data_IF_450752119573
#
_entry.id   IF_450752119573
#
_cell.length_a   1.000
_cell.length_b   1.000
_cell.length_c   1.000
_cell.angle_alpha   90.00
_cell.angle_beta   90.00
_cell.angle_gamma   90.00
#
_symmetry.space_group_name_H-M   'P 1'
#
loop_
_entity.id
_entity.type
_entity.pdbx_description
1 polymer ?
#
# COMPACT_ATOMS: atom_id res chain seq x y z
N UNK A 1 -22.96 -6.19 -12.26
CA UNK A 1 -23.51 -5.00 -11.33
C UNK A 1 -23.65 -6.03 -9.78
N UNK A 2 -23.24 -5.77 -8.66
CA UNK A 2 -23.84 -6.08 -7.75
C UNK A 2 -25.22 -5.02 -7.17
N UNK A 3 -25.46 -5.51 -6.28
CA UNK A 3 -26.37 -4.51 -5.52
C UNK A 3 -26.55 -3.43 -4.92
N UNK A 4 -25.01 -3.37 -4.44
CA UNK A 4 -24.39 -2.11 -3.57
C UNK A 4 -23.86 -1.36 -5.06
N UNK A 5 -23.43 -1.79 -6.09
CA UNK A 5 -22.65 -1.20 -7.19
C UNK A 5 -23.92 -0.26 -7.98
N UNK A 6 -24.74 -0.89 -7.65
CA UNK A 6 -26.52 -0.19 -8.61
C UNK A 6 -26.52 1.01 -7.57
N UNK A 7 -26.86 0.38 -5.42
CA UNK A 7 -27.38 1.44 -5.18
C UNK A 7 -26.55 2.82 -4.87
N UNK A 8 -25.39 2.26 -4.95
CA UNK A 8 -23.72 3.62 -4.70
C UNK A 8 -24.31 4.39 -6.11
N UNK A 9 -24.49 4.05 -7.37
CA UNK A 9 -23.90 4.66 -8.48
C UNK A 9 -25.06 5.99 -8.29
N UNK A 10 -26.16 5.35 -7.57
CA UNK A 10 -27.52 7.17 -7.60
C UNK A 10 -27.36 7.48 -6.07
N UNK A 11 -27.01 6.49 -4.64
CA UNK A 11 -27.07 7.13 -3.31
C UNK A 11 -26.11 7.98 -3.85
N UNK A 12 -24.82 8.74 -4.42
CA UNK A 12 -23.53 9.33 -4.44
C UNK A 12 -24.37 10.99 -4.53
N UNK A 13 -24.44 10.59 -6.30
CA UNK A 13 -25.35 12.00 -6.43
C UNK A 13 -26.52 12.93 -5.80
N UNK A 14 -26.79 11.69 -5.41
CA UNK A 14 -28.49 11.57 -4.09
C UNK A 14 -27.84 12.88 -2.99
N UNK A 15 -26.89 12.19 -2.13
CA UNK A 15 -26.30 12.69 -1.25
C UNK A 15 -25.76 13.78 -1.65
N UNK A 16 -24.45 14.34 -2.79
CA UNK A 16 -24.24 15.31 -2.73
C UNK A 16 -25.58 16.82 -3.59
N UNK A 17 -26.64 16.19 -3.89
CA UNK A 17 -27.40 17.22 -4.29
C UNK A 17 -28.63 17.57 -2.68
N UNK A 18 -28.51 16.43 -1.81
CA UNK A 18 -29.05 16.65 -0.76
C UNK A 18 -28.30 17.51 0.28
N UNK A 19 -26.88 17.95 -0.27
CA UNK A 19 -25.82 18.52 1.02
C UNK A 19 -26.52 19.80 0.29
N UNK A 20 -26.32 20.17 -0.82
CA UNK A 20 -26.33 21.66 -2.06
C UNK A 20 -27.20 22.42 -1.72
N UNK A 21 -28.57 21.39 -1.61
CA UNK A 21 -29.58 21.73 -1.82
C UNK A 21 -30.21 21.87 0.09
N UNK A 22 -29.50 21.98 1.02
CA UNK A 22 -29.83 22.04 2.57
C UNK A 22 -30.59 23.32 2.46
N UNK A 23 -31.27 23.58 3.44
CA UNK A 23 -31.75 24.83 4.03
C UNK A 23 -31.14 25.96 4.08
N UNK A 24 -29.91 25.40 4.72
CA UNK A 24 -28.82 26.97 5.52
C UNK A 24 -27.80 26.03 5.55
N UNK A 25 -26.69 26.65 5.77
CA UNK A 25 -25.67 26.05 5.47
C UNK A 25 -24.97 25.35 7.06
N UNK A 26 -24.64 24.57 6.43
CA UNK A 26 -24.12 23.68 7.22
C UNK A 26 -22.76 23.78 8.15
N UNK A 27 -21.88 24.69 7.77
CA UNK A 27 -20.83 25.05 7.99
C UNK A 27 -20.21 25.94 7.15
N UNK A 28 -20.58 26.46 6.32
CA UNK A 28 -19.94 27.43 4.96
C UNK A 28 -20.78 27.20 3.99
N UNK A 29 -20.91 27.65 2.72
CA UNK A 29 -21.53 27.62 1.67
C UNK A 29 -20.01 26.53 0.59
N UNK A 30 -18.85 26.88 0.59
CA UNK A 30 -17.79 26.44 0.35
C UNK A 30 -17.21 24.76 1.04
N UNK A 31 -18.02 25.17 2.45
CA UNK A 31 -17.05 23.58 3.58
C UNK A 31 -18.75 22.34 2.68
N UNK A 32 -19.56 23.12 2.42
CA UNK A 32 -20.57 22.02 2.70
C UNK A 32 -21.12 21.33 0.94
N UNK A 33 -20.41 22.41 0.32
CA UNK A 33 -19.61 22.18 -1.06
C UNK A 33 -18.97 20.85 -1.45
N UNK A 34 -17.51 21.38 -0.58
CA UNK A 34 -16.44 19.75 -0.49
C UNK A 34 -16.99 18.76 0.11
N UNK A 35 -18.07 18.51 1.55
CA UNK A 35 -18.66 17.62 1.88
C UNK A 35 -19.72 16.95 1.28
N UNK A 36 -20.31 17.83 0.16
CA UNK A 36 -21.56 16.99 -0.68
C UNK A 36 -20.27 16.35 -1.63
N UNK A 37 -19.01 16.64 -2.43
CA UNK A 37 -18.07 15.88 -3.21
C UNK A 37 -17.55 14.49 -2.55
N UNK A 38 -17.39 15.25 -1.44
CA UNK A 38 -16.30 13.72 -0.07
C UNK A 38 -17.25 12.91 -0.02
N UNK A 39 -18.79 13.49 0.41
CA UNK A 39 -20.09 12.47 0.25
C UNK A 39 -19.91 11.51 -0.60
N UNK A 40 -20.20 12.05 -1.96
CA UNK A 40 -20.53 11.23 -3.07
C UNK A 40 -19.24 10.40 -2.99
N UNK A 41 -17.67 10.90 -3.22
CA UNK A 41 -16.61 10.20 -3.50
C UNK A 41 -16.84 9.00 -2.45
N UNK A 42 -17.22 9.02 -1.55
CA UNK A 42 -17.18 8.18 -0.19
C UNK A 42 -17.85 6.97 -0.42
N UNK A 43 -19.15 7.03 -0.41
CA UNK A 43 -20.17 6.26 -1.57
C UNK A 43 -19.77 5.52 -2.73
N UNK A 44 -18.81 6.04 -3.59
CA UNK A 44 -18.75 5.47 -4.36
C UNK A 44 -17.63 4.41 -4.37
N UNK A 45 -16.39 5.02 -3.85
CA UNK A 45 -15.32 4.17 -3.12
C UNK A 45 -15.75 3.01 -2.16
N UNK A 46 -16.78 3.44 -1.29
CA UNK A 46 -16.99 2.27 -0.80
C UNK A 46 -18.19 1.15 -1.13
N UNK A 47 -19.01 1.45 -2.09
CA UNK A 47 -19.74 0.64 -3.48
C UNK A 47 -19.15 0.01 -4.25
N UNK A 48 -18.03 0.84 -4.43
CA UNK A 48 -17.37 0.53 -5.62
C UNK A 48 -18.08 0.60 -7.10
N UNK A 49 -18.91 1.60 -7.03
CA UNK A 49 -20.09 2.09 -8.17
C UNK A 49 -19.56 1.88 -8.98
N UNK A 50 -18.49 2.93 -9.49
CA UNK A 50 -17.33 2.78 -10.62
C UNK A 50 -15.93 2.53 -10.12
N UNK A 51 -15.04 2.66 -11.10
CA UNK A 51 -13.78 2.48 -10.71
C UNK A 51 -13.00 3.75 -9.56
N UNK A 52 -12.44 3.38 -8.37
CA UNK A 52 -12.30 4.17 -7.75
C UNK A 52 -11.15 5.47 -8.95
N UNK A 53 -10.97 5.25 -9.84
CA UNK A 53 -10.00 6.50 -10.25
C UNK A 53 -11.07 7.55 -11.08
N UNK A 54 -12.09 6.36 -11.36
CA UNK A 54 -12.89 7.47 -12.04
C UNK A 54 -14.07 8.60 -11.01
N UNK A 55 -13.81 8.33 -9.81
CA UNK A 55 -14.38 8.72 -8.48
C UNK A 55 -13.35 10.10 -8.14
N UNK A 56 -12.15 9.64 -8.17
CA UNK A 56 -10.94 10.48 -7.82
C UNK A 56 -11.34 11.98 -8.94
N UNK A 57 -11.89 11.27 -10.59
CA UNK A 57 -11.66 12.90 -11.12
C UNK A 57 -13.10 13.63 -10.12
N UNK A 58 -13.60 13.65 -9.92
CA UNK A 58 -14.77 14.49 -9.18
C UNK A 58 -14.43 15.70 -9.01
N UNK A 59 -13.34 15.90 -7.95
CA UNK A 59 -12.84 17.09 -7.44
C UNK A 59 -12.42 18.06 -8.67
N UNK A 60 -11.88 17.33 -9.56
CA UNK A 60 -11.40 18.07 -11.17
C UNK A 60 -12.34 18.64 -11.39
N UNK A 61 -13.44 18.21 -11.81
CA UNK A 61 -14.78 18.60 -12.50
C UNK A 61 -15.64 19.35 -11.82
N UNK A 62 -15.96 18.97 -10.33
CA UNK A 62 -17.09 19.61 -9.32
C UNK A 62 -16.44 20.89 -8.52
N UNK A 63 -15.29 21.02 -8.14
CA UNK A 63 -14.44 22.09 -7.37
C UNK A 63 -14.77 23.05 -8.17
N UNK A 64 -14.25 23.46 -10.16
CA UNK A 64 -14.63 24.65 -10.36
C UNK A 64 -15.88 24.80 -10.36
N UNK A 65 -16.66 23.74 -10.42
CA UNK A 65 -18.14 24.22 -10.99
C UNK A 65 -18.78 24.96 -9.65
N UNK A 66 -18.35 24.62 -8.32
CA UNK A 66 -19.13 24.36 -7.07
C UNK A 66 -18.30 26.13 -6.45
N UNK A 67 -17.40 26.73 -7.05
CA UNK A 67 -16.25 28.29 -6.85
C UNK A 67 -15.62 27.71 -5.41
N UNK A 68 -15.20 26.50 -5.45
CA UNK A 68 -14.44 25.93 -4.59
C UNK A 68 -12.97 26.38 -4.49
N UNK A 69 -12.65 25.94 -6.02
CA UNK A 69 -11.03 26.06 -6.61
C UNK A 69 -11.16 26.25 -7.77
N UNK A 70 -10.03 27.52 -7.94
CA UNK A 70 -9.94 27.16 -10.04
C UNK A 70 -9.33 25.78 -10.77
N UNK A 71 -9.74 25.60 -11.82
CA UNK A 71 -9.68 24.33 -12.42
C UNK A 71 -7.91 24.37 -12.62
N UNK A 72 -7.18 25.36 -12.45
CA UNK A 72 -5.48 25.06 -12.43
C UNK A 72 -4.92 24.48 -11.20
N UNK A 73 -5.68 25.31 -10.14
CA UNK A 73 -4.96 24.76 -8.25
C UNK A 73 -5.63 23.11 -8.18
N UNK A 74 -6.71 23.16 -9.10
CA UNK A 74 -7.26 21.84 -8.94
C UNK A 74 -6.20 20.81 -9.61
N UNK A 75 -6.56 21.03 -10.82
CA UNK A 75 -5.17 20.35 -11.88
C UNK A 75 -3.73 20.36 -11.29
N UNK A 76 -3.07 20.81 -10.45
CA UNK A 76 -1.81 21.00 -10.02
C UNK A 76 -2.16 20.03 -8.82
N UNK A 77 -2.78 19.29 -8.29
CA UNK A 77 -3.25 18.17 -7.27
C UNK A 77 -2.68 16.65 -8.02
N UNK A 78 -2.69 17.06 -9.30
CA UNK A 78 -2.75 15.86 -10.26
C UNK A 78 -1.88 16.13 -10.98
N UNK A 79 -0.70 16.78 -10.87
CA UNK A 79 0.58 17.51 -11.69
C UNK A 79 1.61 16.89 -9.81
N UNK A 80 1.04 16.75 -8.88
CA UNK A 80 2.00 16.81 -7.59
C UNK A 80 3.29 16.14 -7.83
N UNK A 81 4.46 17.05 -7.77
CA UNK A 81 5.77 16.03 -7.38
C UNK A 81 5.64 14.26 -7.29
N UNK A 82 4.63 14.02 -5.97
CA UNK A 82 4.81 12.89 -5.42
C UNK A 82 4.28 11.74 -6.64
N UNK A 83 3.50 12.40 -7.70
CA UNK A 83 2.35 11.46 -8.59
C UNK A 83 4.36 10.36 -9.76
N UNK A 84 4.49 11.87 -9.65
CA UNK A 84 6.33 10.94 -11.02
C UNK A 84 7.36 10.47 -9.77
N UNK A 85 7.18 10.43 -8.51
CA UNK A 85 8.10 9.64 -7.68
C UNK A 85 7.43 8.39 -8.08
N UNK A 86 5.96 8.16 -7.88
CA UNK A 86 5.06 6.40 -8.22
C UNK A 86 5.25 6.07 -9.60
N UNK A 87 4.84 7.21 -10.37
CA UNK A 87 5.14 6.65 -11.70
C UNK A 87 6.65 6.05 -12.19
N UNK A 88 7.97 6.97 -11.78
CA UNK A 88 9.24 5.83 -11.59
C UNK A 88 9.35 4.54 -10.70
N UNK A 89 8.95 4.37 -9.46
CA UNK A 89 8.56 3.48 -9.46
C UNK A 89 7.45 2.14 -9.66
N UNK A 90 6.78 2.57 -10.19
CA UNK A 90 5.97 1.60 -11.09
C UNK A 90 6.93 1.22 -12.48
N UNK A 91 7.32 2.46 -12.77
CA UNK A 91 8.01 1.55 -14.22
C UNK A 91 9.40 0.76 -14.27
N UNK A 92 9.46 1.31 -12.76
CA UNK A 92 10.47 0.23 -12.00
C UNK A 92 10.02 -1.16 -11.76
N UNK A 93 9.24 -1.19 -11.00
CA UNK A 93 8.21 -2.52 -10.89
C UNK A 93 7.97 -3.64 -12.04
N UNK A 94 7.65 -2.41 -13.07
CA UNK A 94 7.22 -3.12 -14.59
C UNK A 94 8.36 -3.46 -15.47
N UNK A 95 9.78 -2.69 -14.90
CA UNK A 95 10.85 -3.69 -15.55
C UNK A 95 11.40 -4.61 -15.24
N UNK A 96 11.35 -4.87 -13.33
CA UNK A 96 11.55 -6.18 -12.81
C UNK A 96 10.57 -7.16 -13.19
N UNK A 97 8.88 -7.30 -13.40
CA UNK A 97 8.30 -7.86 -14.15
C UNK A 97 8.81 -8.03 -15.20
N UNK A 98 8.79 -7.25 -16.42
CA UNK A 98 9.45 -8.15 -17.70
C UNK A 98 10.21 -8.68 -17.64
N UNK A 99 11.80 -8.55 -17.13
CA UNK A 99 12.69 -9.64 -17.11
C UNK A 99 12.90 -10.77 -16.54
N UNK A 100 11.32 -11.07 -15.97
CA UNK A 100 11.40 -12.00 -14.64
C UNK A 100 12.37 -11.92 -13.85
N UNK A 101 12.61 -10.87 -12.99
CA UNK A 101 13.61 -11.09 -12.55
C UNK A 101 13.79 -11.11 -10.68
N UNK A 102 11.98 -10.38 -10.74
CA UNK A 102 11.10 -10.37 -9.19
C UNK A 102 10.67 -11.90 -8.89
N UNK A 103 11.08 -12.77 -9.90
CA UNK A 103 10.43 -14.20 -9.82
C UNK A 103 11.65 -15.13 -9.32
N UNK A 104 13.01 -14.61 -9.85
CA UNK A 104 14.42 -15.71 -9.48
C UNK A 104 14.48 -14.69 -8.41
N UNK A 105 14.28 -13.85 -7.98
CA UNK A 105 14.70 -13.39 -6.55
C UNK A 105 13.95 -14.39 -5.18
N UNK A 106 12.83 -14.17 -5.83
CA UNK A 106 11.74 -14.97 -4.87
C UNK A 106 12.02 -16.58 -4.55
N UNK A 107 12.41 -16.70 -6.04
CA UNK A 107 12.49 -18.60 -5.70
C UNK A 107 13.72 -18.85 -5.04
N UNK A 108 14.61 -17.99 -5.47
CA UNK A 108 16.49 -17.68 -4.45
C UNK A 108 15.90 -17.86 -3.19
N UNK A 109 15.03 -16.72 -3.11
CA UNK A 109 15.14 -15.95 -0.91
C UNK A 109 14.64 -18.20 -0.61
N UNK A 110 13.46 -18.29 -1.35
CA UNK A 110 12.81 -19.86 -0.69
C UNK A 110 13.87 -20.68 -0.69
N UNK A 111 14.38 -21.10 -1.85
CA UNK A 111 15.30 -22.18 -1.70
C UNK A 111 16.39 -21.85 -0.77
N UNK A 112 16.84 -20.79 -0.12
CA UNK A 112 17.68 -20.84 0.61
C UNK A 112 17.93 -20.80 2.13
N UNK A 113 16.19 -20.31 2.41
CA UNK A 113 15.59 -20.38 3.51
C UNK A 113 15.34 -21.58 4.01
N UNK A 114 15.34 -22.93 3.64
CA UNK A 114 15.56 -24.00 3.42
C UNK A 114 13.71 -25.11 3.62
N UNK A 115 14.42 -26.30 3.99
CA UNK A 115 13.44 -27.13 3.23
C UNK A 115 12.34 -27.81 4.11
N UNK A 116 11.97 -27.37 5.27
CA UNK A 116 11.12 -27.64 6.25
C UNK A 116 9.63 -27.25 6.21
N UNK A 117 8.93 -27.55 6.84
CA UNK A 117 7.51 -26.98 6.06
C UNK A 117 7.44 -25.30 6.98
N UNK A 118 7.84 -25.12 8.00
CA UNK A 118 8.19 -23.98 8.90
C UNK A 118 8.89 -22.94 7.77
N UNK A 119 9.94 -23.72 7.60
CA UNK A 119 10.73 -23.53 6.69
C UNK A 119 10.23 -22.22 5.54
N UNK A 120 10.07 -23.41 4.87
CA UNK A 120 8.85 -23.15 3.37
C UNK A 120 8.12 -21.69 3.81
N UNK A 121 7.18 -21.83 4.46
CA UNK A 121 6.33 -20.84 4.96
C UNK A 121 6.78 -19.33 5.46
N UNK A 122 8.13 -20.01 6.15
CA UNK A 122 8.83 -18.34 6.38
C UNK A 122 9.84 -17.84 5.21
N UNK A 123 10.00 -18.88 4.10
CA UNK A 123 11.05 -18.36 3.10
C UNK A 123 9.69 -17.42 1.99
N UNK A 124 8.78 -18.45 1.59
CA UNK A 124 7.37 -17.50 1.28
C UNK A 124 7.58 -16.32 2.01
N UNK A 125 6.79 -15.71 2.86
CA UNK A 125 7.03 -14.61 3.83
C UNK A 125 7.90 -13.60 3.18
N UNK A 126 9.22 -14.19 3.81
CA UNK A 126 10.06 -12.90 3.59
C UNK A 126 10.90 -12.50 2.08
N UNK A 127 10.21 -13.87 0.80
CA UNK A 127 10.45 -13.26 -0.77
C UNK A 127 8.91 -12.39 -0.54
N UNK A 128 7.71 -12.63 -0.15
CA UNK A 128 7.10 -12.14 -0.40
C UNK A 128 6.59 -10.57 0.20
N UNK A 129 6.75 -10.67 0.81
CA UNK A 129 7.75 -8.78 1.42
C UNK A 129 8.65 -8.10 1.24
N UNK A 130 9.80 -9.01 0.78
CA UNK A 130 10.86 -8.30 0.36
C UNK A 130 10.36 -7.75 -1.32
N UNK A 131 9.16 -8.22 -1.75
CA UNK A 131 8.76 -7.75 -3.21
C UNK A 131 7.71 -6.69 -3.20
N UNK A 132 6.90 -7.12 -2.19
CA UNK A 132 6.08 -5.88 -2.25
C UNK A 132 6.64 -4.52 -1.35
N UNK A 133 8.09 -4.52 -1.11
CA UNK A 133 8.60 -3.16 -1.09
C UNK A 133 8.85 -2.52 -1.88
N UNK A 134 8.36 -3.11 -3.03
CA UNK A 134 9.32 -2.50 -4.25
C UNK A 134 8.64 -2.51 -5.69
N UNK A 135 7.52 -3.84 -5.24
CA UNK A 135 6.25 -4.09 -6.24
C UNK A 135 5.54 -3.38 -5.70
N UNK A 136 3.75 -4.03 -6.56
CA UNK A 136 2.68 -3.47 -5.72
C UNK A 136 2.39 -4.88 -4.38
N UNK A 137 1.50 -5.11 -3.68
CA UNK A 137 1.29 -5.30 -3.21
C UNK A 137 0.25 -6.76 -3.75
N UNK A 138 -0.53 -6.17 -4.35
CA UNK A 138 -1.47 -7.60 -5.61
C UNK A 138 -0.54 -8.19 -6.75
N UNK A 139 0.32 -7.49 -7.01
CA UNK A 139 1.15 -8.16 -8.09
C UNK A 139 2.03 -9.26 -7.92
N UNK A 140 2.73 -9.02 -6.35
CA UNK A 140 3.40 -9.47 -5.48
C UNK A 140 2.49 -10.92 -5.51
N UNK A 141 1.31 -10.99 -4.29
CA UNK A 141 0.57 -11.94 -4.41
C UNK A 141 0.21 -12.87 -5.90
N UNK A 142 -0.12 -11.82 -6.88
CA UNK A 142 -0.60 -12.99 -8.45
C UNK A 142 0.97 -13.19 -8.70
N UNK A 143 1.99 -13.11 -8.87
CA UNK A 143 3.48 -14.28 -8.88
C UNK A 143 3.33 -15.09 -7.80
N UNK A 144 2.89 -14.83 -6.59
CA UNK A 144 3.75 -15.82 -5.60
C UNK A 144 2.65 -16.80 -5.31
N UNK A 145 1.44 -16.19 -5.58
CA UNK A 145 0.06 -17.60 -5.53
C UNK A 145 0.62 -18.84 -6.42
N UNK A 146 0.80 -19.06 -7.77
CA UNK A 146 1.21 -19.88 -8.89
C UNK A 146 2.75 -20.66 -8.27
N UNK A 147 3.52 -20.28 -7.34
CA UNK A 147 4.71 -20.54 -6.86
C UNK A 147 3.95 -21.68 -5.90
N UNK A 148 3.19 -21.00 -4.89
CA UNK A 148 2.37 -21.67 -3.72
C UNK A 148 1.85 -23.14 -3.93
N UNK A 149 0.98 -22.70 -5.09
CA UNK A 149 0.08 -23.87 -5.46
C UNK A 149 0.82 -24.75 -6.25
N UNK A 150 2.14 -24.61 -6.78
CA UNK A 150 2.87 -26.06 -6.81
C UNK A 150 3.77 -26.80 -6.09
N UNK A 151 3.99 -25.99 -4.76
CA UNK A 151 4.30 -26.66 -3.70
C UNK A 151 3.07 -27.27 -3.00
N UNK A 152 1.88 -27.43 -2.80
CA UNK A 152 0.92 -27.61 -2.04
C UNK A 152 0.22 -28.86 -2.54
N UNK A 153 0.36 -28.50 -4.51
CA UNK A 153 -0.19 -29.67 -4.53
C UNK A 153 0.74 -30.98 -4.33
N UNK A 154 2.04 -30.76 -4.47
CA UNK A 154 2.89 -32.02 -3.89
C UNK A 154 1.82 -33.05 -2.74
N UNK A 155 1.30 -32.16 -1.90
CA UNK A 155 1.16 -32.44 -0.78
C UNK A 155 -0.56 -33.15 -0.74
N UNK A 156 -1.23 -32.80 -2.12
CA UNK A 156 -2.52 -33.41 -2.19
C UNK A 156 -2.13 -34.65 -3.17
N UNK A 157 -1.11 -35.01 -3.73
CA UNK A 157 -0.84 -36.05 -4.42
C UNK A 157 0.04 -37.31 -3.89
N UNK A 158 -0.03 -36.79 -2.67
CA UNK A 158 0.57 -37.66 -1.41
C UNK A 158 0.29 -39.01 -0.76
N UNK A 159 0.64 -40.18 -0.68
CA UNK A 159 0.06 -41.42 -0.55
C UNK A 159 -1.10 -41.49 0.53
N UNK A 160 -0.93 -40.98 1.95
CA UNK A 160 -1.55 -40.73 3.11
C UNK A 160 -2.74 -39.86 2.92
N UNK A 161 -3.02 -39.20 1.49
CA UNK A 161 -4.14 -38.04 0.66
C UNK A 161 -4.28 -36.85 1.64
N UNK A 162 -5.34 -36.03 1.47
CA UNK A 162 -5.14 -34.43 2.20
C UNK A 162 -5.20 -34.58 3.63
N UNK A 163 -4.26 -34.40 4.26
CA UNK A 163 -4.26 -34.79 6.18
C UNK A 163 -4.65 -33.11 6.76
N UNK A 164 -5.01 -33.13 8.04
CA UNK A 164 -5.26 -32.14 8.67
C UNK A 164 -3.87 -31.21 8.76
N UNK A 165 -2.41 -31.74 8.54
CA UNK A 165 -1.58 -30.62 8.65
C UNK A 165 -0.81 -30.69 7.68
N UNK A 166 -1.21 -30.52 5.84
CA UNK A 166 -0.94 -30.55 4.68
C UNK A 166 -1.77 -29.66 4.31
N UNK A 167 -3.82 -29.32 4.99
CA UNK A 167 -4.24 -28.27 5.10
C UNK A 167 -3.49 -27.29 5.91
N UNK A 168 -3.24 -27.49 6.98
CA UNK A 168 -2.56 -25.98 7.81
C UNK A 168 -1.36 -25.49 7.22
N UNK A 169 -0.52 -26.11 6.40
CA UNK A 169 0.49 -26.15 5.84
C UNK A 169 0.00 -24.90 4.72
N UNK A 170 -0.83 -25.84 3.86
CA UNK A 170 -1.54 -24.73 2.54
C UNK A 170 -1.78 -23.34 3.29
N UNK A 171 -2.44 -23.59 3.76
CA UNK A 171 -3.50 -22.53 4.85
C UNK A 171 -2.14 -21.22 5.15
N UNK A 172 -0.91 -21.86 5.78
CA UNK A 172 -0.35 -20.73 7.02
C UNK A 172 0.56 -20.45 5.00
N UNK A 173 0.91 -20.94 4.15
CA UNK A 173 1.68 -20.35 2.89
C UNK A 173 0.99 -19.36 2.52
N UNK A 174 -0.75 -19.86 2.23
CA UNK A 174 -1.29 -18.62 1.25
C UNK A 174 -1.61 -17.53 2.27
N UNK A 175 -2.02 -17.74 3.30
CA UNK A 175 -1.89 -16.35 4.40
C UNK A 175 -0.99 -15.85 4.56
N UNK A 176 0.64 -16.57 4.37
CA UNK A 176 1.29 -16.28 4.66
C UNK A 176 2.33 -15.32 3.59
N UNK A 177 1.61 -15.09 2.57
CA UNK A 177 1.78 -14.06 0.94
C UNK A 177 1.03 -12.98 1.30
N UNK A 178 -0.31 -13.75 1.36
CA UNK A 178 -1.27 -12.41 1.83
C UNK A 178 -1.16 -11.22 3.10
N UNK A 179 -0.41 -11.54 4.53
CA UNK A 179 -0.01 -10.66 5.28
C UNK A 179 1.30 -10.37 4.65
N UNK A 180 2.15 -10.89 4.40
CA UNK A 180 3.49 -10.31 4.04
C UNK A 180 3.55 -9.76 3.04
N UNK A 181 2.27 -9.62 2.11
CA UNK A 181 2.44 -8.44 0.68
C UNK A 181 1.98 -7.54 1.93
N UNK A 182 0.72 -7.36 2.46
CA UNK A 182 0.28 -5.92 2.79
C UNK A 182 1.37 -5.60 4.20
N UNK A 183 2.07 -6.54 4.52
CA UNK A 183 3.12 -5.84 6.07
C UNK A 183 3.64 -5.28 4.82
N UNK A 184 4.62 -5.83 4.17
CA UNK A 184 6.21 -5.62 3.32
C UNK A 184 6.01 -4.20 2.59
N UNK A 185 4.52 -3.80 2.24
CA UNK A 185 4.62 -2.60 1.17
C UNK A 185 4.66 -1.56 2.36
N UNK A 186 4.44 -1.56 3.50
CA UNK A 186 4.32 -0.78 4.64
C UNK A 186 6.00 -0.26 4.63
N UNK A 187 6.73 -0.76 4.38
CA UNK A 187 8.12 -0.89 4.70
C UNK A 187 8.70 0.44 4.12
N UNK A 188 8.15 0.62 2.56
CA UNK A 188 9.07 1.99 1.82
C UNK A 188 7.44 2.53 1.28
N UNK A 189 7.98 3.87 1.19
CA UNK A 189 7.16 4.63 -0.09
C UNK A 189 6.41 4.67 -1.06
N UNK A 190 6.91 3.93 -1.32
CA UNK A 190 6.59 3.03 -2.93
C UNK A 190 5.63 1.57 -2.83
N UNK A 191 5.84 0.71 -1.89
CA UNK A 191 5.43 -0.41 -1.69
C UNK A 191 3.86 -0.80 -1.50
N UNK A 192 3.10 0.54 -1.37
CA UNK A 192 1.54 0.68 -0.94
C UNK A 192 1.29 2.25 -1.06
N UNK A 193 0.20 2.75 -1.89
CA UNK A 193 -0.54 3.51 -2.23
C UNK A 193 -0.87 4.53 -0.84
N UNK A 194 -1.17 3.57 0.35
CA UNK A 194 -1.52 4.90 1.85
C UNK A 194 -0.48 5.76 1.67
N UNK A 195 0.84 5.08 1.83
CA UNK A 195 2.35 5.54 2.49
C UNK A 195 2.21 7.03 1.49
N UNK A 196 2.17 6.84 0.17
CA UNK A 196 2.23 8.16 -1.14
C UNK A 196 1.32 9.02 -0.58
N UNK A 197 -0.07 8.84 -0.13
CA UNK A 197 -1.36 9.68 -0.32
C UNK A 197 -0.82 10.58 1.02
N UNK A 198 -0.25 10.22 2.33
CA UNK A 198 0.36 10.66 3.33
C UNK A 198 1.43 11.84 2.77
N UNK A 199 2.31 11.06 2.53
CA UNK A 199 3.51 11.73 1.84
C UNK A 199 3.55 12.93 1.01
N UNK A 200 2.49 12.90 0.26
CA UNK A 200 1.61 13.77 -0.86
C UNK A 200 1.26 14.96 -0.07
N UNK A 201 0.32 14.55 0.82
CA UNK A 201 -0.91 15.72 1.96
C UNK A 201 0.14 16.16 2.60
N UNK A 202 1.07 15.68 3.09
CA UNK A 202 2.29 16.17 3.97
C UNK A 202 2.93 17.23 3.17
N UNK A 203 3.77 16.75 1.89
CA UNK A 203 4.10 17.78 1.36
C UNK A 203 3.88 18.79 0.81
N UNK A 204 2.46 18.72 0.03
CA UNK A 204 1.76 19.89 -0.76
C UNK A 204 1.02 20.38 0.17
N UNK A 205 0.55 20.03 1.19
CA UNK A 205 -0.77 21.18 1.87
C UNK A 205 -0.03 21.71 2.95
N UNK A 206 0.91 20.74 3.99
CA UNK A 206 1.73 21.00 5.28
C UNK A 206 3.38 21.69 4.87
N UNK A 207 3.86 21.25 3.23
CA UNK A 207 5.27 21.80 3.34
C UNK A 207 6.01 20.88 4.32
N UNK A 208 5.79 19.36 4.70
CA UNK A 208 6.76 18.59 5.75
C UNK A 208 7.00 17.26 4.55
N UNK A 209 8.27 17.60 4.81
CA UNK A 209 8.84 16.35 3.84
C UNK A 209 9.49 15.47 4.71
N UNK A 210 8.81 14.05 4.23
CA UNK A 210 9.25 12.72 4.90
C UNK A 210 10.05 12.43 3.16
N UNK A 211 11.79 12.22 3.40
CA UNK A 211 12.60 11.87 2.55
C UNK A 211 11.91 10.10 2.55
N UNK A 212 12.27 9.68 1.41
CA UNK A 212 12.25 7.71 1.66
C UNK A 212 13.58 6.97 2.56
N UNK A 213 14.12 7.53 2.94
CA UNK A 213 14.91 7.01 4.10
C UNK A 213 14.18 6.86 5.16
N UNK A 214 13.72 8.44 5.79
CA UNK A 214 13.63 8.81 7.22
C UNK A 214 12.00 8.03 6.94
N UNK A 215 11.42 7.45 6.01
CA UNK A 215 10.02 6.52 5.97
C UNK A 215 10.68 5.42 6.47
N UNK A 216 11.39 4.58 5.71
CA UNK A 216 12.00 3.24 5.96
C UNK A 216 12.43 3.39 7.14
N UNK A 217 13.29 3.98 8.25
CA UNK A 217 13.65 3.77 9.44
C UNK A 217 12.83 3.47 10.62
N UNK A 218 11.22 3.97 10.72
CA UNK A 218 10.80 3.26 11.41
C UNK A 218 9.18 2.25 10.74
N UNK A 219 9.43 2.03 8.95
CA UNK A 219 8.80 1.44 8.43
C UNK A 219 8.87 0.14 8.21
N UNK A 220 9.90 0.10 7.90
CA UNK A 220 10.51 -1.44 7.71
C UNK A 220 10.80 -1.95 9.29
N UNK A 221 11.26 -1.75 10.54
CA UNK A 221 11.08 -1.94 11.35
C UNK A 221 9.90 -2.87 11.79
N UNK A 222 8.81 -1.98 11.88
CA UNK A 222 7.46 -2.24 12.16
C UNK A 222 6.91 -3.56 11.01
N UNK A 223 7.11 -3.84 9.80
CA UNK A 223 7.14 -4.54 8.70
C UNK A 223 7.34 -5.68 9.55
N UNK A 224 8.81 -5.44 9.48
CA UNK A 224 9.48 -7.25 10.13
C UNK A 224 8.82 -7.64 11.41
N UNK A 225 8.75 -6.65 12.23
CA UNK A 225 7.90 -7.17 13.35
C UNK A 225 6.32 -7.88 13.26
N UNK A 226 5.98 -6.76 12.13
CA UNK A 226 4.18 -7.56 11.98
C UNK A 226 4.74 -8.63 11.15
N UNK A 227 5.00 -9.28 10.24
CA UNK A 227 6.15 -10.31 9.41
C UNK A 227 6.36 -11.58 10.30
N UNK A 228 6.99 -11.25 11.66
CA UNK A 228 7.04 -11.85 12.35
C UNK A 228 6.45 -12.68 13.59
N UNK A 229 5.14 -11.44 13.27
CA UNK A 229 3.79 -11.80 14.44
C UNK A 229 3.01 -12.69 13.46
N UNK A 230 2.93 -12.58 12.16
CA UNK A 230 1.94 -13.46 11.35
C UNK A 230 2.84 -14.56 11.23
N UNK A 231 4.23 -14.87 11.33
CA UNK A 231 4.56 -16.37 10.60
C UNK A 231 4.26 -17.02 12.32
N UNK A 232 4.18 -16.66 13.85
CA UNK A 232 4.63 -16.88 14.68
C UNK A 232 3.03 -17.20 14.66
N UNK A 233 1.99 -16.82 14.45
CA UNK A 233 0.66 -16.90 14.70
C UNK A 233 -0.15 -18.06 13.90
N UNK A 234 0.65 -17.54 12.59
CA UNK A 234 0.18 -18.78 11.16
C UNK A 234 1.01 -20.13 11.59
N UNK A 235 2.38 -19.86 11.82
CA UNK A 235 2.89 -21.57 12.19
C UNK A 235 2.94 -22.02 13.58
N UNK A 236 2.84 -21.30 14.58
CA UNK A 236 2.88 -21.76 15.82
C UNK A 236 1.57 -22.08 17.08
N UNK A 237 0.91 -20.76 16.44
CA UNK A 237 -0.81 -20.75 16.91
C UNK A 237 -1.63 -21.41 16.42
N UNK A 238 -2.19 -21.34 15.13
CA UNK A 238 -3.38 -21.31 14.75
C UNK A 238 -3.66 -22.47 14.16
N UNK A 239 -2.35 -22.56 12.82
CA UNK A 239 -2.58 -23.96 11.58
C UNK A 239 -0.98 -24.23 12.11
N UNK A 240 -0.60 -25.05 13.27
CA UNK A 240 0.81 -25.82 13.33
C UNK A 240 0.99 -27.04 12.17
N UNK A 241 1.73 -27.08 11.47
CA UNK A 241 2.29 -28.06 11.01
C UNK A 241 3.27 -29.10 11.34
N UNK A 242 3.77 -29.04 12.40
CA UNK A 242 4.78 -30.39 13.00
C UNK A 242 4.73 -31.42 12.47
N UNK A 243 5.60 -32.01 12.04
CA UNK A 243 5.93 -33.14 11.91
C UNK A 243 4.79 -33.42 10.40
N UNK A 244 5.34 -32.80 9.53
CA UNK A 244 4.88 -33.22 8.09
C UNK A 244 6.26 -33.59 7.44
N UNK A 245 5.97 -34.91 7.08
CA UNK A 245 7.22 -35.18 5.76
C UNK A 245 7.38 -34.95 4.87
N UNK A 246 8.13 -33.79 4.42
CA UNK A 246 8.41 -32.51 3.41
C UNK A 246 9.51 -32.67 2.62
N UNK A 247 9.77 -33.96 2.06
CA UNK A 247 10.97 -34.45 0.61
C UNK A 247 10.54 -33.50 -0.14
N UNK A 248 9.41 -33.74 -0.99
CA UNK A 248 9.05 -32.98 -2.47
C UNK A 248 10.15 -31.58 -2.35
N UNK A 249 9.89 -30.41 -1.65
CA UNK A 249 9.98 -28.55 -2.00
C UNK A 249 11.00 -28.27 -2.46
N UNK A 250 12.61 -29.29 -2.69
CA UNK A 250 13.72 -28.72 -2.70
C UNK A 250 13.57 -28.93 -4.84
N UNK A 251 12.88 -29.84 -5.17
CA UNK A 251 12.75 -30.18 -6.31
C UNK A 251 11.99 -29.38 -6.71
N UNK A 252 10.83 -29.30 -7.00
CA UNK A 252 10.20 -27.76 -6.99
C UNK A 252 10.76 -26.66 -7.29
N UNK A 253 11.13 -25.88 -6.59
CA UNK A 253 11.56 -25.00 -6.25
C UNK A 253 12.90 -24.95 -7.47
N UNK A 254 13.79 -26.17 -7.15
CA UNK A 254 14.76 -26.18 -8.43
C UNK A 254 13.98 -26.40 -9.74
N UNK A 255 13.05 -26.87 -9.97
CA UNK A 255 12.73 -27.18 -11.44
C UNK A 255 12.05 -25.65 -11.79
N UNK A 256 11.70 -24.94 -11.07
CA UNK A 256 10.76 -23.49 -11.40
C UNK A 256 12.17 -22.71 -11.45
N UNK A 257 13.39 -22.84 -10.85
CA UNK A 257 14.00 -22.22 -11.18
C UNK A 257 15.17 -22.45 -12.53
N UNK A 258 15.14 -23.78 -12.48
CA UNK A 258 15.78 -24.50 -14.27
C UNK A 258 14.80 -23.59 -15.23
N UNK A 259 13.32 -23.56 -15.43
CA UNK A 259 12.21 -23.11 -16.06
C UNK A 259 12.86 -21.83 -16.01
N UNK A 260 13.26 -20.99 -15.52
CA UNK A 260 13.69 -19.36 -15.73
C UNK A 260 15.11 -19.50 -16.65
N UNK A 261 15.90 -20.54 -16.49
CA UNK A 261 17.19 -20.59 -17.07
C UNK A 261 18.17 -20.37 -16.42
N UNK A 262 19.97 -19.90 -16.91
CA UNK A 262 20.73 -18.40 -16.35
C UNK A 262 20.18 -17.41 -16.42
N UNK A 263 20.71 -16.60 -15.25
CA UNK A 263 20.73 -15.04 -15.62
C UNK A 263 20.72 -14.52 -16.73
N UNK A 264 19.91 -13.79 -16.81
CA UNK A 264 20.06 -12.54 -18.65
C UNK A 264 20.66 -11.70 -18.63
N UNK A 265 21.84 -11.26 -19.31
CA UNK A 265 21.80 -9.89 -18.93
C UNK A 265 21.16 -8.73 -19.37
N UNK A 266 19.81 -8.79 -19.38
CA UNK A 266 18.49 -7.53 -19.38
C UNK A 266 18.47 -7.64 -17.91
N UNK A 267 18.46 -8.97 -16.98
CA UNK A 267 18.06 -8.69 -15.39
C UNK A 267 19.43 -8.56 -14.90
N UNK A 268 20.36 -8.42 -15.41
CA UNK A 268 21.70 -8.07 -14.49
C UNK A 268 21.58 -6.49 -14.68
N UNK A 269 21.13 -5.96 -15.60
CA UNK A 269 21.07 -4.78 -16.28
C UNK A 269 19.84 -3.99 -15.55
N UNK A 270 18.75 -4.95 -15.47
CA UNK A 270 17.67 -3.71 -14.78
C UNK A 270 18.15 -4.09 -13.11
N UNK A 271 18.52 -4.98 -12.39
CA UNK A 271 19.48 -4.89 -11.36
C UNK A 271 19.96 -4.20 -11.08
N UNK A 272 20.71 -3.57 -11.93
CA UNK A 272 21.99 -2.31 -11.68
C UNK A 272 21.44 -0.97 -11.42
N UNK A 273 20.50 -0.88 -12.49
CA UNK A 273 19.58 0.28 -12.48
C UNK A 273 18.78 0.37 -11.40
N UNK A 274 18.12 -0.80 -10.46
CA UNK A 274 17.60 -0.68 -9.64
C UNK A 274 18.14 -0.40 -8.39
N UNK A 275 19.33 -1.08 -8.40
CA UNK A 275 20.54 -0.82 -7.10
C UNK A 275 21.01 0.91 -6.96
N UNK A 276 21.22 1.16 -8.51
CA UNK A 276 21.56 2.39 -7.82
C UNK A 276 20.61 3.33 -7.99
N UNK A 277 19.51 3.39 -8.14
CA UNK A 277 18.30 3.73 -7.56
C UNK A 277 18.31 3.75 -6.25
N UNK A 278 18.07 2.81 -5.58
CA UNK A 278 17.75 2.52 -4.09
C UNK A 278 18.90 3.24 -3.05
N UNK A 279 20.65 3.14 -3.89
CA UNK A 279 21.66 3.85 -3.11
C UNK A 279 21.55 4.92 -3.27
N UNK A 280 20.77 5.89 -4.12
CA UNK A 280 20.43 7.15 -4.50
C UNK A 280 19.33 7.60 -3.33
N UNK A 281 18.02 6.61 -3.25
CA UNK A 281 17.40 7.19 -2.01
C UNK A 281 18.15 7.01 -0.55
N UNK A 282 18.64 6.16 -0.79
CA UNK A 282 18.82 6.10 0.69
C UNK A 282 19.87 7.28 1.27
N UNK A 283 21.12 7.34 0.10
CA UNK A 283 22.15 8.35 0.20
C UNK A 283 21.76 9.97 0.40
N UNK A 284 20.49 10.15 -0.18
CA UNK A 284 19.98 11.14 -1.04
C UNK A 284 20.63 12.64 -0.13
N UNK A 285 20.23 12.54 1.09
CA UNK A 285 20.71 13.58 1.85
C UNK A 285 21.82 13.49 2.51
N UNK A 286 22.78 12.69 2.39
CA UNK A 286 24.48 12.84 2.27
C UNK A 286 24.63 13.15 0.99
N UNK A 287 24.49 12.52 0.09
CA UNK A 287 24.56 13.41 -1.26
C UNK A 287 24.38 14.91 -1.58
N UNK A 288 23.24 15.26 -0.73
CA UNK A 288 23.28 16.95 -1.04
C UNK A 288 23.83 17.79 -0.13
N UNK A 289 24.29 17.26 1.33
CA UNK A 289 25.08 17.59 2.40
C UNK A 289 26.46 18.23 1.12
N UNK A 290 26.98 17.11 0.44
CA UNK A 290 27.92 17.49 0.12
C UNK A 290 28.20 17.69 -1.46
N UNK A 291 27.35 17.64 -2.41
CA UNK A 291 27.27 18.96 -3.29
C UNK A 291 25.68 19.17 -3.20
N UNK A 292 25.24 20.36 -2.31
CA UNK A 292 23.81 21.25 -2.39
C UNK A 292 23.42 21.63 -3.76
N UNK A 293 24.21 21.93 -4.67
CA UNK A 293 23.87 22.21 -6.00
C UNK A 293 22.87 21.24 -6.73
N UNK A 294 23.14 20.00 -6.21
CA UNK A 294 22.22 19.07 -7.55
C UNK A 294 20.92 19.16 -6.85
N UNK A 295 20.60 19.85 -5.42
CA UNK A 295 19.48 19.78 -5.16
C UNK A 295 18.74 18.36 -5.25
N UNK A 296 18.98 17.42 -5.35
CA UNK A 296 18.18 15.90 -5.63
C UNK A 296 17.21 15.33 -4.76
N UNK A 297 16.11 15.73 -5.21
CA UNK A 297 15.20 15.24 -4.48
C UNK A 297 14.78 13.35 -4.97
N UNK A 298 13.32 12.70 -4.11
CA UNK A 298 13.31 11.75 -4.15
C UNK A 298 12.16 11.44 -5.38
N UNK A 299 11.95 12.40 -6.06
CA UNK A 299 10.62 12.29 -7.43
C UNK A 299 12.00 12.59 -8.45
N UNK A 300 13.64 13.39 -8.21
CA UNK A 300 14.24 12.72 -9.58
C UNK A 300 14.81 11.63 -10.05
N UNK A 301 14.94 11.00 -8.50
CA UNK A 301 15.47 10.14 -8.40
C UNK A 301 14.69 8.94 -9.11
N UNK A 302 13.20 8.72 -9.12
CA UNK A 302 12.18 7.99 -9.75
C UNK A 302 12.50 8.17 -10.78
N UNK A 303 12.41 9.57 -11.61
CA UNK A 303 12.61 10.08 -12.77
C UNK A 303 13.52 9.82 -13.76
N UNK A 304 14.70 9.67 -12.76
CA UNK A 304 15.88 9.18 -13.70
C UNK A 304 15.77 7.41 -14.20
N UNK A 305 15.48 6.92 -12.87
CA UNK A 305 15.78 5.62 -12.94
C UNK A 305 14.28 5.12 -14.53
N UNK A 306 12.65 5.66 -14.10
CA UNK A 306 12.29 5.44 -15.28
C UNK A 306 12.87 5.91 -16.63
N UNK A 307 13.16 7.13 -16.96
CA UNK A 307 14.05 7.58 -18.28
C UNK A 307 15.08 6.12 -18.57
N UNK A 308 15.97 6.17 -17.36
CA UNK A 308 16.81 5.47 -17.86
C UNK A 308 16.32 3.74 -18.35
N UNK A 309 15.28 3.01 -18.31
CA UNK A 309 14.75 1.91 -18.33
C UNK A 309 14.43 1.94 -19.93
N UNK A 310 13.79 3.43 -20.29
CA UNK A 310 13.72 3.11 -21.74
C UNK A 310 15.01 3.76 -22.81
N UNK A 311 15.73 4.95 -21.78
CA UNK A 311 16.65 5.22 -23.13
C UNK A 311 18.06 4.56 -23.09
N UNK A 312 18.23 3.97 -21.98
CA UNK A 312 19.84 3.10 -21.76
C UNK A 312 19.21 2.05 -22.73
N UNK A 313 20.06 1.83 -24.00
CA UNK A 313 19.71 0.53 -24.57
C UNK A 313 20.30 -0.49 -24.33
N UNK A 314 19.91 -1.44 -24.11
CA UNK A 314 20.13 -2.87 -24.05
C UNK A 314 21.45 -3.50 -25.12
N UNK A 315 20.94 -3.53 -25.88
CA UNK A 315 21.99 -3.28 -27.36
C UNK A 315 21.26 -2.42 -28.08
N UNK A 316 23.17 -1.56 -28.24
CA UNK A 316 22.97 -0.49 -29.17
C UNK A 316 22.77 -0.50 -30.76
N UNK A 317 23.16 -1.63 -31.43
CA UNK A 317 22.90 -1.66 -32.78
C UNK A 317 21.62 -2.40 -32.64
N UNK A 318 21.33 -2.85 -32.28
CA UNK A 318 19.64 -3.58 -32.01
C UNK A 318 18.76 -2.46 -32.13
N UNK A 319 19.05 -1.44 -31.45
CA UNK A 319 18.25 -0.74 -30.75
C UNK A 319 17.31 -1.30 -29.68
N UNK A 320 17.55 -2.58 -28.91
CA UNK A 320 17.15 -3.41 -28.33
C UNK A 320 17.13 -2.83 -26.61
N UNK A 321 15.71 -1.82 -26.25
CA UNK A 321 15.92 -1.39 -25.06
C UNK A 321 15.18 -2.68 -24.13
N UNK A 322 15.37 -2.00 -22.65
CA UNK A 322 14.53 -2.78 -21.69
C UNK A 322 12.72 -2.76 -21.69
N UNK A 323 12.51 -1.43 -21.69
CA UNK A 323 11.12 -0.78 -21.53
C UNK A 323 10.63 -0.09 -22.85
N UNK A 324 9.69 -0.57 -23.60
CA UNK A 324 9.03 -0.57 -24.80
C UNK A 324 7.68 0.90 -24.33
N UNK A 325 7.50 1.89 -24.73
CA UNK A 325 6.05 2.92 -24.22
C UNK A 325 5.03 2.12 -23.83
N UNK A 326 4.74 1.33 -25.24
CA UNK A 326 3.93 0.15 -24.94
C UNK A 326 3.70 -0.65 -23.46
N UNK A 327 4.12 -0.77 -23.06
CA UNK A 327 4.59 -1.68 -21.89
C UNK A 327 3.85 -0.84 -20.70
N UNK A 328 3.77 0.28 -20.83
CA UNK A 328 2.91 1.48 -19.63
C UNK A 328 2.13 1.15 -19.66
N UNK A 329 0.92 0.26 -20.95
CA UNK A 329 0.13 0.27 -20.72
C UNK A 329 -0.83 -0.76 -19.17
N UNK A 330 0.53 -1.52 -19.30
CA UNK A 330 0.39 -2.21 -17.68
C UNK A 330 0.56 -1.91 -16.67
N UNK A 331 1.06 -0.19 -16.60
CA UNK A 331 0.86 0.46 -14.72
C UNK A 331 -0.71 0.24 -14.32
N UNK A 332 -0.69 0.64 -13.13
CA UNK A 332 -1.36 1.19 -12.46
C UNK A 332 -2.02 2.53 -12.37
N UNK A 333 -2.17 3.49 -13.93
CA UNK A 333 -2.72 4.75 -14.04
C UNK A 333 -3.45 5.36 -13.09
N UNK A 334 -4.74 4.22 -13.10
CA UNK A 334 -5.63 4.69 -12.03
C UNK A 334 -5.37 4.97 -10.45
N UNK A 335 -4.02 4.74 -10.38
CA UNK A 335 -3.88 5.26 -8.74
C UNK A 335 -3.19 5.99 -8.62
N UNK A 336 -2.26 6.58 -10.03
CA UNK A 336 -1.69 8.02 -9.70
C UNK A 336 -2.71 9.21 -9.91
N UNK A 337 -3.97 9.06 -10.77
CA UNK A 337 -4.98 9.43 -10.71
C UNK A 337 -5.91 9.83 -9.47
N UNK A 338 -5.99 8.59 -8.91
CA UNK A 338 -6.33 9.00 -7.37
C UNK A 338 -5.89 9.32 -6.50
N UNK A 339 -4.27 9.69 -6.60
CA UNK A 339 -3.26 10.19 -5.41
C UNK A 339 -3.89 12.04 -5.88
N UNK A 340 -3.94 12.27 -7.01
CA UNK A 340 -4.05 13.80 -7.67
C UNK A 340 -5.79 13.95 -7.36
N UNK A 341 -6.60 12.90 -7.22
CA UNK A 341 -8.02 13.46 -6.51
C UNK A 341 -8.07 13.51 -4.94
N UNK A 342 -7.51 12.73 -4.02
CA UNK A 342 -6.76 12.73 -2.52
C UNK A 342 -6.32 14.22 -2.47
N UNK A 343 -5.45 14.34 -2.83
CA UNK A 343 -4.51 15.37 -2.91
C UNK A 343 -5.49 17.05 -2.85
N UNK A 344 -6.76 16.54 -4.34
CA UNK A 344 -7.80 17.68 -4.45
C UNK A 344 -8.83 17.46 -3.22
N UNK A 345 -9.41 16.86 -2.59
CA UNK A 345 -10.49 16.56 -1.84
C UNK A 345 -9.39 17.09 -0.15
N UNK A 346 -8.38 16.89 -0.29
CA UNK A 346 -7.43 17.39 1.13
C UNK A 346 -7.14 18.87 1.31
N UNK A 347 -6.92 19.50 0.00
CA UNK A 347 -6.60 20.94 -0.56
C UNK A 347 -8.43 21.16 -0.41
N UNK A 348 -9.52 20.90 -0.83
CA UNK A 348 -10.90 21.48 -0.75
C UNK A 348 -11.17 21.46 0.73
N UNK A 349 -10.53 20.60 1.69
CA UNK A 349 -11.20 20.69 2.92
C UNK A 349 -9.97 21.82 3.50
N UNK A 350 -8.94 21.68 3.45
CA UNK A 350 -8.16 23.03 4.11
C UNK A 350 -8.74 24.12 3.72
N UNK A 351 -9.60 24.55 2.10
CA UNK A 351 -9.34 26.04 1.91
C UNK A 351 -10.81 26.11 2.33
N UNK A 352 -11.75 25.02 2.79
CA UNK A 352 -13.11 25.16 2.73
C UNK A 352 -13.25 25.27 4.44
N UNK A 353 -11.95 25.76 5.11
CA UNK A 353 -12.61 25.80 6.51
C UNK A 353 -12.71 24.25 7.42
N UNK A 354 -13.47 23.49 6.80
CA UNK A 354 -13.80 22.28 7.63
C UNK A 354 -12.16 21.55 8.18
N UNK A 355 -11.10 21.63 8.06
CA UNK A 355 -9.49 21.47 8.98
C UNK A 355 -10.10 21.71 10.40
N UNK A 356 -10.53 23.42 9.84
CA UNK A 356 -10.23 24.40 11.08
C UNK A 356 -11.09 24.00 11.96
N UNK A 357 -12.37 23.71 11.41
CA UNK A 357 -13.53 23.73 12.62
C UNK A 357 -13.66 22.41 13.19
N UNK A 358 -12.75 21.60 12.68
CA UNK A 358 -12.05 20.09 13.70
C UNK A 358 -11.35 20.52 14.35
N UNK A 359 -10.09 21.13 13.78
CA UNK A 359 -9.20 21.37 15.27
C UNK A 359 -9.84 22.38 16.02
N UNK A 360 -10.65 23.30 16.02
CA UNK A 360 -11.37 24.22 16.85
C UNK A 360 -12.05 23.00 18.25
N UNK A 361 -12.98 22.55 17.31
CA UNK A 361 -13.78 21.17 18.14
C UNK A 361 -12.85 20.76 19.38
N UNK A 362 -11.75 19.99 18.63
CA UNK A 362 -11.11 19.18 19.22
C UNK A 362 -10.12 20.18 20.21
N UNK A 363 -9.72 21.23 20.00
CA UNK A 363 -9.15 22.15 21.44
C UNK A 363 -10.04 22.70 22.37
N UNK A 364 -11.55 22.66 21.55
CA UNK A 364 -12.46 22.79 23.00
C UNK A 364 -12.60 21.75 24.07
N UNK A 365 -12.50 20.54 23.26
CA UNK A 365 -12.78 19.45 23.94
C UNK A 365 -11.97 18.81 24.92
N UNK A 366 -11.12 19.80 25.43
CA UNK A 366 -9.63 18.65 26.44
C UNK A 366 -9.67 17.31 26.09
N UNK A 367 -9.44 16.67 24.62
CA UNK A 367 -9.45 15.60 24.43
C UNK A 367 -8.06 14.78 25.28
N UNK A 368 -8.05 13.94 25.36
CA UNK A 368 -6.46 12.83 25.98
C UNK A 368 -5.60 12.58 24.33
N UNK A 369 -4.65 13.23 24.09
CA UNK A 369 -3.99 12.71 23.19
C UNK A 369 -3.69 11.42 22.90
N UNK A 370 -3.30 10.71 24.09
CA UNK A 370 -3.24 9.39 23.61
C UNK A 370 -4.24 8.40 23.08
N UNK A 371 -5.69 8.67 23.98
CA UNK A 371 -6.63 7.89 24.18
C UNK A 371 -7.32 8.29 22.51
N UNK A 372 -7.28 9.60 21.97
CA UNK A 372 -7.42 10.07 20.71
C UNK A 372 -7.08 9.12 19.61
N UNK A 373 -5.45 9.00 19.51
CA UNK A 373 -4.54 8.30 18.97
C UNK A 373 -5.05 7.02 18.49
N UNK A 374 -5.02 6.32 19.70
CA UNK A 374 -5.56 4.78 19.84
C UNK A 374 -6.78 4.42 19.05
N UNK A 375 -7.82 5.49 19.64
CA UNK A 375 -8.90 5.51 18.69
C UNK A 375 -9.40 5.64 17.49
N UNK A 376 -7.89 6.65 17.47
CA UNK A 376 -7.94 6.95 15.74
C UNK A 376 -7.03 5.78 14.55
N UNK A 377 -6.31 4.91 15.25
CA UNK A 377 -5.72 3.90 15.09
C UNK A 377 -6.23 2.84 14.60
N UNK A 378 -7.54 2.43 15.71
CA UNK A 378 -8.10 1.26 16.00
C UNK A 378 -9.43 1.39 14.83
N UNK A 379 -10.14 3.06 14.78
CA UNK A 379 -10.67 2.93 13.75
C UNK A 379 -10.50 2.95 12.16
N UNK A 380 -9.19 3.23 12.02
CA UNK A 380 -8.75 2.86 11.05
C UNK A 380 -7.90 1.74 10.00
N UNK A 381 -7.82 1.00 11.35
CA UNK A 381 -7.62 -0.34 11.01
C UNK A 381 -8.82 -1.12 11.01
N UNK A 382 -9.82 -1.32 11.91
CA UNK A 382 -10.86 -1.74 11.19
C UNK A 382 -11.44 -1.52 9.99
N UNK A 383 -11.72 -0.38 9.35
CA UNK A 383 -11.78 0.68 8.57
C UNK A 383 -11.58 0.11 7.20
N UNK A 384 -10.09 -0.11 7.30
CA UNK A 384 -9.64 -0.88 6.28
C UNK A 384 -9.95 -2.00 5.57
N UNK A 385 -11.14 -2.79 6.60
CA UNK A 385 -10.98 -4.30 6.03
C UNK A 385 -12.44 -4.43 5.20
N UNK A 386 -13.17 -2.82 5.58
CA UNK A 386 -14.36 -2.65 4.95
C UNK A 386 -14.21 -1.64 3.25
N UNK A 387 -13.31 -1.14 3.31
CA UNK A 387 -12.86 0.27 2.71
C UNK A 387 -11.72 -0.01 2.13
N UNK A 388 -11.37 0.43 0.75
CA UNK A 388 -10.05 0.55 0.15
C UNK A 388 -8.69 1.21 0.98
N UNK A 389 -7.79 0.85 1.35
CA UNK A 389 -7.21 1.41 2.07
C UNK A 389 -6.50 2.93 1.66
N UNK A 390 -6.67 3.13 0.11
CA UNK A 390 -6.29 4.18 -0.28
C UNK A 390 -7.40 4.79 -0.26
N UNK A 391 -8.87 4.86 -0.42
CA UNK A 391 -9.94 5.79 -0.05
C UNK A 391 -10.03 6.04 1.34
N UNK A 392 -9.30 5.05 2.34
CA UNK A 392 -9.54 5.36 3.21
C UNK A 392 -8.76 6.32 3.76
N UNK A 393 -7.63 6.56 3.33
CA UNK A 393 -6.48 7.20 3.94
C UNK A 393 -6.77 8.95 2.91
N UNK A 394 -7.15 8.76 1.77
CA UNK A 394 -7.78 10.06 0.91
C UNK A 394 -8.70 10.99 1.55
N UNK A 395 -9.93 10.33 2.19
CA UNK A 395 -10.65 10.53 3.07
C UNK A 395 -10.15 11.21 4.37
N UNK A 396 -9.56 10.02 5.21
CA UNK A 396 -9.82 10.30 6.74
C UNK A 396 -8.09 11.26 6.85
N UNK A 397 -7.22 11.29 6.22
CA UNK A 397 -5.76 11.72 6.80
C UNK A 397 -5.74 13.48 6.75
N UNK A 398 -6.86 14.20 5.28
CA UNK A 398 -7.13 15.45 6.12
C UNK A 398 -7.67 15.94 7.52
N UNK A 399 -9.08 14.82 8.09
CA UNK A 399 -9.91 15.16 8.91
C UNK A 399 -8.40 14.80 10.42
N UNK A 400 -7.50 14.01 10.13
CA UNK A 400 -6.39 13.71 11.27
C UNK A 400 -5.51 14.55 11.59
N UNK A 401 -5.03 15.09 10.61
CA UNK A 401 -4.56 16.50 10.29
C UNK A 401 -5.02 17.78 11.16
N UNK A 402 -6.66 17.77 11.05
CA UNK A 402 -6.91 18.87 11.85
C UNK A 402 -6.88 18.79 13.28
N UNK A 403 -7.39 17.36 13.74
CA UNK A 403 -7.58 16.94 15.01
C UNK A 403 -6.45 16.56 15.54
N UNK A 404 -5.12 16.76 14.93
CA UNK A 404 -3.59 17.07 15.81
C UNK A 404 -3.17 18.66 16.06
N UNK A 405 -3.61 19.18 15.04
CA UNK A 405 -3.72 20.35 14.98
C UNK A 405 -4.74 21.02 16.12
N UNK A 406 -5.69 20.62 16.62
CA UNK A 406 -6.78 21.01 17.97
C UNK A 406 -5.70 20.65 19.01
N UNK A 407 -5.42 19.41 19.11
CA UNK A 407 -4.53 18.64 19.61
C UNK A 407 -3.43 19.39 20.12
N UNK A 408 -2.81 19.98 19.36
CA UNK A 408 -1.20 21.01 19.48
C UNK A 408 -0.42 20.12 19.61
N UNK A 409 -0.60 19.29 18.47
CA UNK A 409 0.96 18.28 18.42
C UNK A 409 1.00 18.16 16.83
N UNK A 410 2.53 17.80 16.63
CA UNK A 410 3.10 17.92 15.38
C UNK A 410 2.22 16.49 14.56
N UNK A 411 1.40 17.49 13.56
CA UNK A 411 0.88 16.64 12.74
C UNK A 411 1.55 15.07 12.45
N UNK A 412 2.45 14.80 11.77
CA UNK A 412 3.12 13.72 11.35
C UNK A 412 2.95 12.74 12.64
N UNK A 413 2.72 13.26 13.68
CA UNK A 413 2.66 11.55 14.86
C UNK A 413 1.47 11.29 14.88
N UNK A 414 0.14 11.67 14.27
CA UNK A 414 -0.83 10.94 14.26
C UNK A 414 -1.15 10.33 13.15
N UNK A 415 -0.49 11.41 11.95
CA UNK A 415 -0.46 10.84 10.84
C UNK A 415 -0.25 9.32 10.09
N UNK A 416 1.10 9.12 10.62
CA UNK A 416 2.29 7.98 10.43
C UNK A 416 1.53 6.82 10.75
N UNK A 417 1.05 6.63 11.74
CA UNK A 417 0.28 5.43 12.95
C UNK A 417 -0.83 4.87 11.96
N UNK A 418 -2.04 5.90 11.94
CA UNK A 418 -2.98 6.33 11.70
C UNK A 418 -2.56 5.47 9.76
N UNK A 419 -2.32 6.21 9.23
CA UNK A 419 -1.90 5.83 7.79
C UNK A 419 -1.25 4.26 7.72
N UNK A 420 -0.48 3.48 8.67
CA UNK A 420 -0.03 2.32 8.29
C UNK A 420 -1.04 1.59 9.26
N UNK A 421 -1.60 1.97 9.83
CA UNK A 421 -3.11 1.22 10.63
C UNK A 421 -3.95 1.06 8.63
N UNK A 422 -4.02 1.75 7.88
CA UNK A 422 -4.74 1.52 6.91
C UNK A 422 -3.88 0.11 6.21
N UNK A 423 -3.16 0.09 5.93
CA UNK A 423 -2.47 -0.97 5.75
C UNK A 423 -2.45 -2.12 6.42
N UNK A 424 -2.71 -2.22 7.64
CA UNK A 424 -3.28 -3.78 8.68
C UNK A 424 -4.49 -4.29 8.10
N UNK A 425 -4.75 -4.31 7.33
CA UNK A 425 -5.88 -5.32 6.62
C UNK A 425 -5.82 -6.88 6.58
N UNK A 426 -6.02 -7.89 7.42
CA UNK A 426 -5.80 -9.55 8.20
C UNK A 426 -6.94 -10.62 7.97
N UNK A 427 -8.25 -9.31 8.09
CA UNK A 427 -8.65 -10.82 8.73
C UNK A 427 -9.85 -10.76 7.56
N UNK A 428 -10.98 -9.91 6.48
CA UNK A 428 -11.31 -10.45 5.79
C UNK A 428 -10.70 -10.54 3.95
N UNK A 429 -11.36 -11.12 3.17
CA UNK A 429 -10.66 -11.63 1.88
C UNK A 429 -10.88 -10.20 0.76
N UNK A 430 -12.24 -9.17 1.02
CA UNK A 430 -12.40 -8.47 0.65
C UNK A 430 -11.69 -7.45 0.77
N UNK A 431 -10.87 -7.06 2.16
CA UNK A 431 -10.32 -6.17 2.57
C UNK A 431 -8.54 -5.80 1.38
N UNK A 432 -8.44 -6.39 0.96
CA UNK A 432 -7.17 -6.34 0.16
C UNK A 432 -7.01 -7.27 -1.17
N UNK A 433 -6.45 -7.00 -2.02
CA UNK A 433 -6.43 -7.75 -3.45
C UNK A 433 -5.63 -8.95 -3.01
N UNK A 434 -4.44 -8.82 -2.05
CA UNK A 434 -3.87 -9.71 -1.64
C UNK A 434 -4.30 -11.14 -0.88
N UNK A 435 -5.60 -10.53 0.02
CA UNK A 435 -5.98 -11.60 0.27
C UNK A 435 -7.09 -12.69 -0.24
N UNK A 436 -8.06 -11.48 -1.23
CA UNK A 436 -8.99 -12.00 -2.45
C UNK A 436 -7.82 -13.22 -3.17
N UNK A 437 -6.52 -12.80 -4.21
CA UNK A 437 -5.86 -13.79 -4.60
C UNK A 437 -5.62 -15.07 -3.76
N UNK A 438 -5.42 -15.12 -2.57
CA UNK A 438 -5.37 -16.45 -2.23
C UNK A 438 -6.21 -16.90 -1.51
N UNK A 439 -7.42 -16.38 -1.23
CA UNK A 439 -8.99 -16.66 -0.97
C UNK A 439 -9.44 -17.65 -2.04
N UNK A 440 -9.54 -16.95 -3.14
CA UNK A 440 -9.74 -17.78 -4.43
C UNK A 440 -8.67 -18.93 -4.92
N UNK A 441 -7.79 -19.49 -4.12
CA UNK A 441 -7.53 -20.79 -4.34
C UNK A 441 -8.23 -21.91 -3.67
N UNK A 442 -9.24 -21.73 -2.83
CA UNK A 442 -9.98 -22.45 -2.35
C UNK A 442 -9.92 -23.35 -1.27
N UNK A 443 -8.38 -23.20 -0.53
CA UNK A 443 -7.99 -23.80 0.58
C UNK A 443 -8.44 -22.80 1.91
N UNK A 444 -8.61 -22.10 1.93
CA UNK A 444 -8.86 -20.94 2.76
C UNK A 444 -10.70 -20.67 2.90
N UNK A 445 -10.64 -20.60 4.06
CA UNK A 445 -11.90 -20.44 4.84
C UNK A 445 -12.45 -18.89 5.53
N UNK A 446 -13.32 -18.06 5.34
CA UNK A 446 -13.81 -16.57 5.89
C UNK A 446 -12.93 -16.91 7.28
N UNK A 447 -13.34 -17.91 7.91
CA UNK A 447 -13.35 -18.28 9.19
C UNK A 447 -11.66 -18.56 9.75
N UNK A 448 -10.93 -18.63 8.91
CA UNK A 448 -9.54 -19.10 9.23
C UNK A 448 -8.74 -17.95 8.85
N UNK A 449 -9.34 -16.86 8.06
CA UNK A 449 -9.00 -15.86 7.87
C UNK A 449 -8.81 -14.79 9.06
N UNK A 450 -10.45 -14.67 9.70
CA UNK A 450 -10.75 -13.94 10.82
C UNK A 450 -10.11 -14.32 12.21
N UNK A 451 -9.66 -15.37 12.08
CA UNK A 451 -9.33 -16.20 13.42
C UNK A 451 -7.68 -15.69 13.68
N UNK A 452 -6.69 -15.77 12.24
CA UNK A 452 -5.84 -15.25 12.32
C UNK A 452 -5.45 -13.84 12.57
N UNK A 453 -6.15 -12.82 11.71
CA UNK A 453 -6.24 -11.54 11.29
C UNK A 453 -6.64 -10.68 12.45
N UNK A 454 -7.65 -11.22 13.34
CA UNK A 454 -8.19 -10.94 14.63
C UNK A 454 -7.03 -10.29 15.53
N UNK A 455 -6.15 -11.44 15.75
CA UNK A 455 -5.25 -11.53 16.82
C UNK A 455 -3.75 -10.77 15.95
N UNK A 456 -3.67 -10.22 14.97
CA UNK A 456 -2.60 -9.52 14.15
C UNK A 456 -3.41 -8.10 14.19
N UNK A 457 -4.55 -7.66 13.99
CA UNK A 457 -5.00 -6.58 14.07
C UNK A 457 -4.72 -6.24 15.32
N UNK A 458 -5.27 -6.52 16.53
CA UNK A 458 -4.98 -6.23 17.55
C UNK A 458 -3.73 -5.73 18.30
N UNK A 459 -2.58 -6.59 17.60
CA UNK A 459 -1.31 -6.82 17.69
C UNK A 459 -1.03 -5.45 17.70
N UNK A 460 -1.04 -5.26 16.03
CA UNK A 460 -0.84 -3.99 14.92
C UNK A 460 -0.91 -2.90 15.93
N UNK A 461 -2.29 -2.65 16.19
CA UNK A 461 -3.00 -1.47 16.94
C UNK A 461 -2.09 -1.41 18.03
N UNK A 462 -1.76 -2.06 18.95
CA UNK A 462 -0.64 -1.90 19.87
C UNK A 462 0.63 -1.56 19.85
N UNK A 463 1.37 -2.39 18.38
CA UNK A 463 2.09 -1.74 17.72
C UNK A 463 2.72 -0.30 17.47
N UNK A 464 1.50 0.18 16.81
CA UNK A 464 1.08 1.30 16.25
C UNK A 464 0.92 2.57 17.52
N UNK A 465 0.41 2.02 18.78
CA UNK A 465 -0.02 3.16 19.57
C UNK A 465 1.83 2.97 20.25
N UNK A 466 2.65 2.38 21.03
CA UNK A 466 3.69 2.08 20.73
C UNK A 466 4.94 2.94 20.17
N UNK A 467 4.62 2.92 18.73
CA UNK A 467 5.04 4.32 17.78
C UNK A 467 4.78 5.23 17.73
N UNK A 468 3.28 5.42 17.95
CA UNK A 468 3.13 6.91 18.14
C UNK A 468 3.75 7.33 19.33
N UNK A 469 3.67 6.99 21.15
CA UNK A 469 4.58 7.07 21.90
C UNK A 469 6.22 7.42 21.83
N UNK A 470 6.30 6.71 21.49
CA UNK A 470 7.64 5.81 22.07
C UNK A 470 9.25 6.46 20.83
N UNK A 471 8.47 6.40 19.18
CA UNK A 471 9.57 6.12 18.34
C UNK A 471 9.29 7.27 17.11
N UNK A 472 7.73 7.75 17.16
CA UNK A 472 7.64 8.88 16.29
C UNK A 472 8.85 10.44 17.38
N UNK A 473 8.42 10.63 18.37
CA UNK A 473 8.60 12.09 18.38
C UNK A 473 10.25 11.56 19.08
N UNK A 474 10.77 10.48 18.66
CA UNK A 474 12.21 10.59 18.73
C UNK A 474 12.50 11.11 17.24
N UNK A 475 12.23 11.08 16.14
CA UNK A 475 12.72 10.78 14.72
C UNK A 475 12.16 12.53 14.56
N UNK A 476 11.13 12.84 15.11
CA UNK A 476 10.65 14.05 14.39
C UNK A 476 10.25 15.16 15.69
#
# INVERSE_FOLDING_TARGET
MSNSKKVGLFLGPVFFLLILLWPQPLLSTQGDAVIAVALWMVTWWLTEAVSISVTALLPLLLFPLLDIMPIAEVGNNYGSPIIFLFFGGFVMALALEKVNLHRRIALNIIRITGTTPNKVVLGFMIATASLSMWISNTATAVVMLPIAMSVIKLLIDDVDGFTKKDRNFAVSVLLGIAFSANAGGIATVIGTPPNSILIGLLENEYQIEISFLKWMVFALPFSIIMIGLSYITLVHLIFPSKGLNFSASNEVIQEELRKLGPTRSKEKMVLGIFAVTVSLWIFRTLINSVFPSLGLSDTMISMFAAISLFAVPFNLKKGDFILDWKDTEKLAWGILILFGGGLALAKGMSVSGIVDQVSQSIAAGNFSITATASLLILLMLFMTELMSNVALVAVLAPVVAGIAIGLGIPMVYLLIPVTMASSCAFMLPMATPPNAIVFASGFIEVKDMVKAGILLNLVAVLILIGLFEYIIPLLF
#
